data_IF_847879481782
#
_entry.id   IF_847879481782
#
_cell.length_a   1.000
_cell.length_b   1.000
_cell.length_c   1.000
_cell.angle_alpha   90.00
_cell.angle_beta   90.00
_cell.angle_gamma   90.00
#
_symmetry.space_group_name_H-M   'P 1'
#
loop_
_entity.id
_entity.type
_entity.pdbx_description
1 polymer ?
#
# COMPACT_ATOMS: atom_id res chain seq x y z
N UNK A 1 19.62 -10.78 51.56
CA UNK A 1 19.34 -10.25 49.95
C UNK A 1 19.73 -11.56 48.76
N UNK A 2 18.72 -11.21 48.54
CA UNK A 2 18.22 -12.77 47.27
C UNK A 2 18.59 -11.86 45.87
N UNK A 3 19.52 -12.35 44.94
CA UNK A 3 19.47 -11.50 43.61
C UNK A 3 18.98 -12.34 42.28
N UNK A 4 18.19 -11.95 42.07
CA UNK A 4 17.49 -12.30 40.24
C UNK A 4 16.94 -13.21 39.87
N UNK A 5 15.83 -13.15 39.33
CA UNK A 5 15.39 -13.18 38.09
C UNK A 5 14.12 -12.80 37.66
N UNK A 6 14.55 -11.54 37.14
CA UNK A 6 13.45 -11.07 35.96
C UNK A 6 13.58 -11.68 34.81
N UNK A 7 13.53 -12.84 34.86
CA UNK A 7 13.20 -13.36 33.49
C UNK A 7 12.25 -13.53 32.72
N UNK A 8 12.06 -12.42 31.55
CA UNK A 8 11.92 -12.61 30.28
C UNK A 8 10.36 -12.42 30.55
N UNK A 9 9.85 -11.17 30.08
CA UNK A 9 9.32 -10.07 29.15
C UNK A 9 9.19 -11.05 27.63
N UNK A 10 8.33 -12.61 27.12
CA UNK A 10 8.12 -12.78 26.16
C UNK A 10 7.02 -11.91 25.36
N UNK A 11 7.47 -10.55 24.66
CA UNK A 11 6.89 -10.29 24.16
C UNK A 11 6.74 -11.16 23.20
N UNK A 12 5.42 -11.47 22.84
CA UNK A 12 4.78 -12.02 21.83
C UNK A 12 5.48 -11.16 20.56
N UNK A 13 5.87 -11.00 19.77
CA UNK A 13 6.09 -10.55 18.51
C UNK A 13 4.80 -12.05 17.90
N UNK A 14 3.44 -11.74 17.71
CA UNK A 14 3.17 -11.72 16.81
C UNK A 14 3.44 -11.34 15.12
N UNK A 15 4.34 -12.06 14.60
CA UNK A 15 4.52 -12.04 13.59
C UNK A 15 3.51 -12.98 13.35
N UNK A 16 2.27 -12.46 12.82
CA UNK A 16 1.03 -12.34 12.46
C UNK A 16 1.49 -12.53 11.11
N UNK A 17 1.87 -13.33 10.23
CA UNK A 17 1.28 -13.43 8.71
C UNK A 17 -0.07 -12.48 8.85
N UNK A 18 1.14 -11.28 8.66
CA UNK A 18 0.00 -10.23 7.60
C UNK A 18 -0.32 -10.31 6.65
N UNK A 19 -1.80 -10.76 6.71
CA UNK A 19 -2.58 -11.76 5.45
C UNK A 19 -2.43 -10.54 4.89
N UNK A 20 -1.77 -10.55 3.48
CA UNK A 20 -1.62 -9.53 2.66
C UNK A 20 -2.56 -9.34 2.51
N UNK A 21 -3.64 -8.13 2.13
CA UNK A 21 -4.72 -8.21 1.58
C UNK A 21 -4.89 -7.58 0.47
N UNK A 22 -6.38 -8.71 -0.04
CA UNK A 22 -6.38 -8.20 -1.64
C UNK A 22 -6.84 -7.28 -2.19
N UNK A 23 -6.56 -6.75 -2.91
CA UNK A 23 -7.03 -5.07 -3.78
C UNK A 23 -9.02 -4.69 -3.38
N UNK A 24 -8.64 -3.65 -3.02
CA UNK A 24 -10.10 -3.34 -2.44
C UNK A 24 -9.81 -3.44 -1.10
N UNK A 25 -9.40 -3.54 -0.46
CA UNK A 25 -9.51 -4.17 1.01
C UNK A 25 -8.87 -2.61 1.89
N UNK A 26 -9.29 -2.55 2.78
CA UNK A 26 -8.80 -1.11 3.73
C UNK A 26 -7.46 -1.23 4.04
N UNK A 27 -6.70 -0.22 4.25
CA UNK A 27 -5.04 -0.35 4.48
C UNK A 27 -4.57 0.69 5.39
N UNK A 28 -3.76 0.87 5.84
CA UNK A 28 -3.36 2.07 6.43
C UNK A 28 -1.69 1.99 6.15
N UNK A 29 -1.16 1.26 5.64
CA UNK A 29 -0.10 0.93 5.01
C UNK A 29 0.64 0.15 4.13
N UNK A 30 1.76 0.31 3.24
CA UNK A 30 1.84 -0.98 1.91
C UNK A 30 2.06 -2.02 2.42
N UNK A 31 2.40 -2.16 3.20
CA UNK A 31 3.25 -3.60 3.34
C UNK A 31 1.49 -4.52 4.15
N UNK A 32 1.07 -4.12 4.13
CA UNK A 32 -0.81 -4.71 4.52
C UNK A 32 -1.49 -5.12 3.14
N UNK A 33 -1.11 -5.16 2.09
CA UNK A 33 -1.46 -4.87 0.75
C UNK A 33 -0.35 -6.07 0.03
N UNK A 34 -1.12 -6.87 -0.51
CA UNK A 34 -0.21 -8.29 -1.47
C UNK A 34 0.33 -7.52 -2.82
N UNK A 35 -0.44 -6.45 -3.46
CA UNK A 35 0.57 -5.76 -4.05
C UNK A 35 1.34 -4.71 -4.12
N UNK A 36 1.21 -4.48 -2.59
CA UNK A 36 2.50 -3.59 -2.09
C UNK A 36 1.87 -2.16 -1.99
N UNK A 37 0.92 -1.94 -2.05
CA UNK A 37 0.05 -0.71 -2.52
C UNK A 37 -1.24 -0.30 -1.47
N UNK A 38 -0.91 0.41 -0.78
CA UNK A 38 -1.99 1.10 -0.28
C UNK A 38 -2.15 2.98 -0.25
N UNK A 39 -3.80 3.02 -1.15
CA UNK A 39 -3.57 4.44 -1.48
C UNK A 39 -5.12 5.07 -1.60
N UNK A 40 -5.42 6.32 -1.27
CA UNK A 40 -6.71 6.94 -1.29
C UNK A 40 -7.45 5.95 -2.62
N UNK A 41 -8.42 5.59 -2.23
CA UNK A 41 -9.74 4.86 -3.03
C UNK A 41 -10.23 6.18 -3.53
N UNK A 42 -10.54 5.90 -4.67
CA UNK A 42 -10.81 7.06 -5.96
C UNK A 42 -12.26 8.05 -5.40
N UNK A 43 -12.53 9.27 -5.49
CA UNK A 43 -13.60 9.90 -4.82
C UNK A 43 -13.90 9.69 -3.03
N UNK A 44 -12.99 9.22 -2.57
CA UNK A 44 -13.11 9.01 -1.06
C UNK A 44 -11.83 9.41 -0.14
N UNK A 45 -11.36 9.33 1.40
CA UNK A 45 -10.78 9.64 2.33
C UNK A 45 -9.91 8.41 2.95
N UNK A 46 -10.72 7.11 2.01
CA UNK A 46 -9.96 5.90 2.44
C UNK A 46 -9.24 5.43 2.00
N UNK A 47 -8.66 4.66 2.61
CA UNK A 47 -7.24 4.30 1.57
C UNK A 47 -7.84 2.42 1.89
N UNK A 48 -6.97 2.12 0.53
CA UNK A 48 -7.57 0.64 0.35
C UNK A 48 -6.22 0.31 -0.49
N UNK A 49 -6.09 -1.46 -0.54
CA UNK A 49 -5.02 -1.62 -1.00
C UNK A 49 -5.35 -2.05 -2.75
N UNK A 50 -4.34 -1.56 -3.33
CA UNK A 50 -4.72 -1.55 -4.85
C UNK A 50 -3.85 -2.21 -5.68
N UNK A 51 -4.36 -3.31 -7.03
CA UNK A 51 -3.70 -3.92 -7.55
C UNK A 51 -2.46 -2.97 -8.17
N UNK A 52 -1.70 -4.10 -9.25
CA UNK A 52 -1.28 -2.94 -10.67
C UNK A 52 -2.69 -2.41 -11.34
N UNK A 53 -2.27 -1.30 -11.86
CA UNK A 53 -3.47 -0.69 -12.14
C UNK A 53 -3.64 -0.77 -13.57
N UNK A 54 -5.09 -0.81 -14.31
CA UNK A 54 -5.17 -0.86 -15.34
C UNK A 54 -5.11 0.43 -16.14
N UNK A 55 -5.69 0.31 -17.67
CA UNK A 55 -5.51 1.69 -18.36
C UNK A 55 -6.88 2.13 -17.89
N UNK A 56 -6.63 3.62 -17.56
CA UNK A 56 -7.94 4.54 -17.23
C UNK A 56 -7.82 4.56 -15.55
N UNK A 57 -7.08 3.54 -14.87
CA UNK A 57 -7.09 3.76 -13.23
C UNK A 57 -6.19 5.33 -13.40
N UNK A 58 -6.40 5.73 -11.59
CA UNK A 58 -5.70 6.80 -11.31
C UNK A 58 -4.31 6.24 -10.65
N UNK A 59 -2.95 6.87 -11.06
CA UNK A 59 -1.90 6.61 -10.24
C UNK A 59 -1.18 8.06 -10.24
N UNK A 60 -0.40 8.03 -9.37
CA UNK A 60 0.93 9.04 -8.86
C UNK A 60 2.00 9.67 -9.60
N UNK A 61 2.13 10.54 -10.54
CA UNK A 61 2.73 10.70 -11.29
C UNK A 61 4.32 10.62 -10.82
N UNK A 62 4.50 11.14 -9.38
CA UNK A 62 5.79 11.16 -8.70
C UNK A 62 6.42 10.03 -7.96
N UNK A 63 5.63 9.03 -8.67
CA UNK A 63 6.18 7.71 -8.12
C UNK A 63 6.63 7.13 -9.06
N UNK A 64 8.12 6.28 -8.35
CA UNK A 64 9.30 5.82 -9.44
C UNK A 64 9.00 4.13 -9.41
N UNK A 65 7.99 3.42 -9.12
CA UNK A 65 7.87 2.17 -9.20
C UNK A 65 6.54 1.80 -10.35
N UNK A 66 6.45 0.50 -10.45
CA UNK A 66 5.59 -0.16 -11.98
C UNK A 66 3.71 0.16 -11.00
N UNK A 67 3.33 1.55 -11.39
CA UNK A 67 1.85 1.94 -10.55
C UNK A 67 1.08 0.99 -11.73
N UNK A 68 1.48 1.16 -13.34
CA UNK A 68 0.44 0.97 -14.42
C UNK A 68 1.10 -0.49 -15.06
N UNK A 69 -0.04 -1.60 -15.46
CA UNK A 69 0.21 -2.75 -15.75
C UNK A 69 0.75 -2.65 -17.33
N UNK A 70 1.10 -3.68 -17.65
CA UNK A 70 1.16 -4.27 -18.79
C UNK A 70 1.58 -3.36 -20.21
N UNK A 71 2.66 -2.14 -19.76
CA UNK A 71 3.63 -1.28 -20.64
C UNK A 71 2.71 -0.07 -20.52
N UNK A 72 1.98 0.19 -19.48
CA UNK A 72 1.19 1.27 -19.43
C UNK A 72 2.19 2.52 -18.56
N UNK A 73 1.72 3.88 -18.82
CA UNK A 73 2.94 4.95 -18.15
C UNK A 73 1.53 5.41 -17.58
N UNK A 74 1.94 6.27 -16.07
CA UNK A 74 1.23 7.29 -15.17
C UNK A 74 1.55 8.22 -16.47
N UNK A 75 0.43 8.86 -17.01
CA UNK A 75 0.70 10.53 -17.62
C UNK A 75 -0.19 11.46 -16.37
N UNK A 76 0.33 12.66 -16.66
CA UNK A 76 -0.59 13.82 -15.39
C UNK A 76 -1.75 13.93 -16.39
N UNK A 77 -2.82 14.20 -15.49
CA UNK A 77 -4.30 14.11 -16.04
C UNK A 77 -4.57 15.36 -15.18
N UNK A 78 -4.41 16.29 -16.54
CA UNK A 78 -4.84 17.53 -16.49
C UNK A 78 -4.17 18.43 -16.04
N UNK A 79 -2.74 18.20 -16.37
CA UNK A 79 -1.83 18.62 -15.62
C UNK A 79 -1.44 18.60 -14.05
N UNK A 80 -2.12 17.78 -13.55
CA UNK A 80 -1.80 18.01 -12.15
C UNK A 80 -0.78 17.37 -11.89
N UNK A 81 0.10 17.29 -10.83
CA UNK A 81 1.22 17.20 -10.29
C UNK A 81 1.89 16.19 -9.90
N UNK A 82 0.77 15.64 -9.21
CA UNK A 82 0.53 14.40 -8.21
C UNK A 82 -0.40 13.65 -8.77
N UNK A 83 -1.27 13.84 -9.74
CA UNK A 83 -2.47 12.73 -10.29
C UNK A 83 -2.31 12.54 -11.66
N UNK A 84 -2.41 11.27 -11.93
CA UNK A 84 -2.19 10.96 -13.51
C UNK A 84 -3.28 9.34 -13.23
N UNK A 85 -3.00 9.54 -14.95
CA UNK A 85 -3.64 7.58 -15.31
C UNK A 85 -2.92 7.39 -16.27
N UNK A 86 -3.13 5.69 -15.84
CA UNK A 86 -2.42 4.75 -16.85
C UNK A 86 -2.98 4.51 -17.65
N UNK A 87 -2.16 4.91 -18.98
CA UNK A 87 -2.43 5.10 -20.73
C UNK A 87 -1.84 4.26 -21.46
#
# INVERSE_FOLDING_TARGET
MKFTSSLFLIAHMAVGALALSGDGAACQLNIECLSGYCMPHTGSDKYVCWGERRKGDWCNVNYSGTVCNNGLTCKSYQGSWFLGKCT
#
